data_IF_972183380694
#
_entry.id   IF_972183380694
#
_cell.length_a   1.000
_cell.length_b   1.000
_cell.length_c   1.000
_cell.angle_alpha   90.00
_cell.angle_beta   90.00
_cell.angle_gamma   90.00
#
_symmetry.space_group_name_H-M   'P 1'
#
loop_
_entity.id
_entity.type
_entity.pdbx_description
1 polymer ?
#
# COMPACT_ATOMS: atom_id res chain seq x y z
N UNK A 1 -25.73 -49.61 -5.00
CA UNK A 1 -25.11 -48.45 -5.33
C UNK A 1 -26.50 -47.03 -5.15
N UNK A 2 -27.10 -46.69 -4.59
CA UNK A 2 -27.92 -45.46 -4.35
C UNK A 2 -27.20 -44.31 -4.16
N UNK A 3 -27.42 -42.92 -5.24
CA UNK A 3 -26.67 -41.75 -5.64
C UNK A 3 -27.85 -40.63 -5.28
N UNK A 4 -27.92 -39.55 -4.37
CA UNK A 4 -28.31 -38.38 -4.37
C UNK A 4 -27.92 -37.26 -5.61
N UNK A 5 -28.22 -36.57 -6.18
CA UNK A 5 -27.94 -35.61 -6.67
C UNK A 5 -27.95 -33.62 -6.25
N UNK A 6 -27.18 -33.47 -6.24
CA UNK A 6 -27.58 -31.53 -5.75
C UNK A 6 -27.04 -30.55 -6.58
N UNK A 7 -28.11 -29.73 -6.65
CA UNK A 7 -27.85 -28.60 -8.02
C UNK A 7 -28.29 -26.98 -7.53
N UNK A 8 -27.59 -26.06 -7.18
CA UNK A 8 -28.35 -24.72 -7.65
C UNK A 8 -27.50 -24.01 -9.34
N UNK A 9 -28.45 -23.71 -10.09
CA UNK A 9 -27.63 -22.83 -11.04
C UNK A 9 -27.11 -23.43 -11.98
N UNK A 10 -27.44 -22.92 -13.45
CA UNK A 10 -27.23 -23.79 -14.82
C UNK A 10 -25.63 -23.50 -15.25
N UNK A 11 -24.70 -22.98 -14.31
CA UNK A 11 -22.97 -23.10 -14.69
C UNK A 11 -22.07 -23.79 -13.28
N UNK A 12 -23.51 -24.36 -11.90
CA UNK A 12 -22.61 -25.08 -11.00
C UNK A 12 -22.40 -26.54 -11.53
N UNK A 13 -21.59 -27.44 -10.78
CA UNK A 13 -21.05 -28.92 -11.18
C UNK A 13 -21.79 -29.45 -10.22
N UNK A 14 -22.57 -30.44 -10.03
CA UNK A 14 -23.91 -30.91 -8.82
C UNK A 14 -22.96 -32.14 -8.78
N UNK A 15 -22.39 -32.09 -7.54
CA UNK A 15 -22.10 -33.11 -6.97
C UNK A 15 -22.63 -34.43 -6.30
N UNK A 16 -22.23 -35.55 -6.98
CA UNK A 16 -22.91 -36.57 -6.91
C UNK A 16 -22.28 -37.34 -5.57
N UNK A 17 -23.17 -37.53 -4.88
CA UNK A 17 -22.48 -38.18 -3.61
C UNK A 17 -23.04 -39.94 -2.59
N UNK A 18 -22.46 -40.91 -2.56
CA UNK A 18 -22.27 -41.51 -2.68
C UNK A 18 -23.19 -42.00 -0.92
N UNK A 19 -23.80 -43.14 -0.82
CA UNK A 19 -24.28 -43.97 0.13
C UNK A 19 -23.25 -44.43 0.71
N UNK A 20 -23.11 -44.54 2.08
CA UNK A 20 -21.87 -44.91 2.89
C UNK A 20 -22.44 -45.73 3.88
N UNK A 21 -23.27 -45.66 4.74
CA UNK A 21 -23.94 -46.22 5.92
C UNK A 21 -25.61 -46.03 6.29
N UNK A 22 -26.15 -47.18 6.63
CA UNK A 22 -27.65 -46.74 7.58
C UNK A 22 -28.39 -48.22 6.81
N UNK A 23 -28.08 -49.18 6.40
CA UNK A 23 -29.17 -50.00 5.89
C UNK A 23 -29.48 -50.55 7.10
N UNK A 24 -30.97 -51.55 6.89
CA UNK A 24 -31.71 -51.79 8.12
C UNK A 24 -31.80 -50.59 9.40
N UNK A 25 -31.61 -49.44 9.10
CA UNK A 25 -32.36 -48.38 9.89
C UNK A 25 -32.89 -47.46 9.22
N UNK A 26 -33.54 -46.35 10.48
CA UNK A 26 -34.13 -45.36 9.98
C UNK A 26 -33.46 -44.12 8.99
N UNK A 27 -31.74 -43.76 9.51
CA UNK A 27 -31.24 -43.03 8.43
C UNK A 27 -30.38 -43.79 7.65
N UNK A 28 -30.44 -43.17 6.40
CA UNK A 28 -29.40 -43.35 5.17
C UNK A 28 -27.91 -41.96 5.36
N UNK A 29 -26.95 -42.51 5.59
CA UNK A 29 -25.53 -41.74 5.48
C UNK A 29 -24.88 -41.53 4.03
N UNK A 30 -24.77 -40.34 3.72
CA UNK A 30 -24.14 -39.93 2.57
C UNK A 30 -22.67 -39.47 2.80
N UNK A 31 -21.33 -39.92 1.51
CA UNK A 31 -20.28 -39.21 2.46
C UNK A 31 -20.13 -37.95 1.60
N UNK A 32 -19.83 -36.66 2.01
CA UNK A 32 -19.74 -35.49 0.92
C UNK A 32 -18.55 -34.53 1.21
N UNK A 33 -17.69 -35.00 0.17
CA UNK A 33 -16.34 -34.10 -0.11
C UNK A 33 -16.69 -32.92 -0.80
N UNK A 34 -15.79 -31.88 0.11
CA UNK A 34 -16.41 -30.57 -0.98
C UNK A 34 -14.96 -30.87 -1.61
N UNK A 35 -14.99 -30.45 -3.02
CA UNK A 35 -13.50 -29.96 -3.77
C UNK A 35 -13.74 -28.72 -4.27
N UNK A 36 -12.48 -28.13 -4.94
CA UNK A 36 -12.22 -26.80 -5.18
C UNK A 36 -13.58 -26.48 -6.27
N UNK A 37 -14.07 -25.13 -6.11
CA UNK A 37 -14.63 -24.46 -7.19
C UNK A 37 -16.04 -24.81 -6.54
N UNK A 38 -16.27 -25.80 -5.34
CA UNK A 38 -18.28 -25.72 -4.89
C UNK A 38 -18.13 -24.99 -4.09
N UNK A 39 -18.54 -23.62 -4.28
CA UNK A 39 -19.20 -22.86 -3.53
C UNK A 39 -20.46 -22.91 -2.92
N UNK A 40 -20.99 -22.48 -1.45
CA UNK A 40 -22.48 -22.15 -1.30
C UNK A 40 -22.75 -21.80 -0.19
N UNK A 41 -23.44 -20.71 -0.23
CA UNK A 41 -23.99 -19.64 1.10
C UNK A 41 -25.10 -20.43 1.78
N UNK A 42 -25.66 -21.80 1.45
CA UNK A 42 -25.98 -22.58 2.39
C UNK A 42 -26.08 -23.94 1.11
N UNK A 43 -25.87 -24.70 2.17
CA UNK A 43 -26.18 -26.41 1.00
C UNK A 43 -27.29 -27.31 0.92
N UNK A 44 -27.77 -27.07 -0.11
CA UNK A 44 -28.92 -27.84 -0.14
C UNK A 44 -29.14 -29.01 -1.65
N UNK A 45 -29.93 -29.97 -1.45
CA UNK A 45 -30.28 -30.57 -2.48
C UNK A 45 -30.46 -30.48 -3.54
N UNK A 46 -30.73 -30.98 -5.27
CA UNK A 46 -31.43 -30.28 -6.50
C UNK A 46 -32.39 -29.49 -6.25
N UNK A 47 -33.18 -30.84 -6.22
CA UNK A 47 -34.58 -30.60 -5.84
C UNK A 47 -35.43 -31.83 -4.87
N UNK A 48 -36.54 -31.75 -4.47
CA UNK A 48 -37.05 -32.90 -4.12
C UNK A 48 -37.06 -34.26 -4.88
N UNK A 49 -36.49 -34.24 -6.13
CA UNK A 49 -35.98 -35.86 -6.57
C UNK A 49 -35.09 -35.85 -6.50
N UNK A 50 -33.97 -35.30 -5.82
CA UNK A 50 -32.25 -35.06 -5.34
C UNK A 50 -31.98 -37.33 -4.94
N UNK A 51 -32.88 -37.96 -4.67
CA UNK A 51 -32.20 -39.03 -4.10
C UNK A 51 -32.91 -39.97 -5.50
N UNK A 52 -31.91 -40.91 -5.35
CA UNK A 52 -32.24 -41.83 -6.92
C UNK A 52 -31.36 -43.29 -6.60
N UNK A 53 -31.69 -44.31 -6.60
CA UNK A 53 -31.41 -45.36 -6.61
C UNK A 53 -30.06 -45.78 -7.37
N UNK A 54 -29.58 -45.32 -8.69
CA UNK A 54 -28.67 -45.68 -9.17
C UNK A 54 -28.06 -47.26 -9.23
N UNK A 55 -29.59 -48.46 -9.17
CA UNK A 55 -29.50 -49.38 -9.73
C UNK A 55 -29.19 -50.34 -8.28
N UNK A 56 -29.52 -49.61 -6.94
CA UNK A 56 -29.66 -50.45 -5.75
C UNK A 56 -31.24 -50.28 -5.41
N UNK A 57 -31.81 -50.41 -4.12
CA UNK A 57 -32.94 -50.38 -3.62
C UNK A 57 -33.50 -49.75 -2.33
N UNK A 58 -33.89 -49.17 -2.06
CA UNK A 58 -34.69 -49.01 -0.48
C UNK A 58 -35.55 -49.32 -0.41
N UNK A 59 -36.02 -50.52 0.21
CA UNK A 59 -37.26 -51.33 0.53
C UNK A 59 -37.17 -51.72 1.99
N UNK A 60 -38.16 -51.94 2.47
CA UNK A 60 -38.76 -52.33 4.04
C UNK A 60 -38.49 -53.99 4.02
N UNK A 61 -38.78 -54.49 5.32
CA UNK A 61 -38.47 -55.88 5.53
C UNK A 61 -39.53 -56.74 4.67
N UNK A 62 -40.54 -56.32 4.05
CA UNK A 62 -41.59 -57.10 3.30
C UNK A 62 -41.85 -56.64 2.12
N UNK A 63 -40.45 -55.92 1.36
CA UNK A 63 -40.64 -55.27 0.16
C UNK A 63 -41.18 -54.19 -0.51
N UNK A 64 -41.66 -53.33 0.34
CA UNK A 64 -42.30 -52.32 -0.21
C UNK A 64 -41.05 -51.20 -0.09
N UNK A 65 -40.79 -50.78 -1.36
CA UNK A 65 -40.29 -49.57 -1.88
C UNK A 65 -40.31 -48.47 -1.18
N UNK A 66 -39.55 -47.25 -0.50
CA UNK A 66 -39.64 -46.08 -0.10
C UNK A 66 -39.51 -45.34 -1.04
N UNK A 67 -40.68 -44.27 -0.49
CA UNK A 67 -41.06 -42.73 -1.53
C UNK A 67 -39.74 -42.29 -1.25
N UNK A 68 -39.28 -41.76 -2.70
CA UNK A 68 -37.54 -40.72 -2.28
C UNK A 68 -37.68 -39.35 -1.95
N UNK A 69 -39.05 -38.96 -2.28
CA UNK A 69 -39.10 -37.42 -3.08
C UNK A 69 -38.52 -36.90 -1.46
N UNK A 70 -37.84 -36.00 -1.04
CA UNK A 70 -37.30 -35.02 -0.25
C UNK A 70 -38.22 -33.74 0.27
N UNK A 71 -37.79 -33.35 1.25
CA UNK A 71 -38.86 -31.73 1.25
C UNK A 71 -38.40 -31.06 0.18
N UNK A 72 -39.01 -29.91 0.61
CA UNK A 72 -38.54 -28.90 -0.65
C UNK A 72 -37.66 -27.96 0.13
N UNK A 73 -36.33 -27.20 -0.90
CA UNK A 73 -35.10 -26.92 -0.65
C UNK A 73 -35.69 -25.38 0.05
N UNK A 74 -34.71 -25.24 1.29
CA UNK A 74 -35.09 -23.91 2.10
C UNK A 74 -36.06 -24.19 2.95
N UNK A 75 -36.87 -25.17 3.10
CA UNK A 75 -38.12 -25.70 4.27
C UNK A 75 -37.26 -26.04 5.75
N UNK A 76 -37.87 -26.05 6.43
CA UNK A 76 -37.61 -26.04 7.54
C UNK A 76 -36.83 -27.82 7.83
N UNK A 77 -37.59 -28.54 6.98
CA UNK A 77 -37.25 -29.70 6.52
C UNK A 77 -36.20 -30.51 6.16
N UNK A 78 -35.34 -29.34 5.00
CA UNK A 78 -34.73 -29.37 4.55
C UNK A 78 -32.80 -29.13 5.14
N UNK A 79 -31.90 -29.39 3.88
CA UNK A 79 -30.57 -29.50 4.51
C UNK A 79 -30.08 -28.07 5.16
N UNK A 80 -30.43 -26.90 4.26
CA UNK A 80 -30.52 -25.38 4.15
C UNK A 80 -31.51 -25.01 5.54
N UNK A 81 -32.66 -25.49 5.35
CA UNK A 81 -33.59 -25.24 6.53
C UNK A 81 -33.22 -25.73 8.05
N UNK A 82 -32.68 -26.69 8.09
CA UNK A 82 -31.99 -27.38 9.50
C UNK A 82 -30.84 -26.94 9.92
N UNK A 83 -29.71 -26.78 8.42
CA UNK A 83 -28.63 -26.34 9.08
C UNK A 83 -27.69 -25.30 8.12
N UNK A 84 -26.96 -23.87 8.78
CA UNK A 84 -26.37 -23.23 8.20
C UNK A 84 -25.35 -23.67 7.65
N UNK A 85 -24.46 -24.72 6.02
CA UNK A 85 -23.58 -25.36 5.70
C UNK A 85 -22.72 -24.21 4.45
N UNK A 86 -22.18 -23.43 5.09
CA UNK A 86 -21.41 -22.50 4.13
C UNK A 86 -20.17 -23.25 3.79
N UNK A 87 -19.82 -23.22 2.33
CA UNK A 87 -18.58 -23.86 1.48
C UNK A 87 -18.28 -22.52 0.88
N UNK A 88 -17.09 -22.63 0.92
CA UNK A 88 -16.26 -21.73 0.69
C UNK A 88 -14.70 -22.16 0.13
N UNK A 89 -14.42 -21.95 -1.22
CA UNK A 89 -12.82 -22.72 -1.38
C UNK A 89 -12.45 -21.58 -2.37
N UNK A 90 -12.68 -20.28 -2.48
CA UNK A 90 -12.23 -19.35 -3.14
C UNK A 90 -11.14 -18.38 -2.19
N UNK A 91 -9.57 -18.50 -2.42
CA UNK A 91 -9.28 -17.96 -1.99
C UNK A 91 -8.81 -16.34 -1.84
N UNK A 92 -8.64 -15.66 -0.82
CA UNK A 92 -8.64 -13.74 -1.30
C UNK A 92 -7.69 -13.34 -2.13
N UNK A 93 -8.05 -12.14 -2.75
CA UNK A 93 -7.01 -11.69 -3.99
C UNK A 93 -6.77 -10.25 -3.39
N UNK A 94 -5.71 -9.43 -4.04
CA UNK A 94 -5.76 -8.31 -3.93
C UNK A 94 -5.41 -7.63 -5.19
N UNK A 95 -5.91 -7.11 -6.20
CA UNK A 95 -5.94 -6.35 -7.27
C UNK A 95 -4.97 -5.38 -7.58
N UNK A 96 -4.05 -5.10 -8.08
CA UNK A 96 -2.98 -4.16 -8.68
C UNK A 96 -3.27 -2.82 -8.19
N UNK A 97 -4.71 -2.09 -8.43
CA UNK A 97 -5.44 -0.78 -8.63
C UNK A 97 -5.96 -0.89 -7.36
N UNK A 98 -6.08 -2.06 -6.05
CA UNK A 98 -6.10 -1.68 -4.99
C UNK A 98 -5.44 -1.50 -3.79
N UNK A 99 -4.35 -0.79 -4.08
CA UNK A 99 -2.83 -0.49 -3.02
C UNK A 99 -3.02 1.18 -3.37
N UNK A 100 -3.28 1.63 -2.46
CA UNK A 100 -3.42 2.91 -2.08
C UNK A 100 -2.56 3.60 -1.16
N UNK A 101 -1.70 4.59 -1.89
CA UNK A 101 -0.56 5.34 -1.12
C UNK A 101 -1.27 6.26 -0.44
N UNK A 102 -0.68 6.67 0.53
CA UNK A 102 -1.26 8.17 0.97
C UNK A 102 0.03 8.75 1.86
N UNK A 103 1.04 9.43 1.05
CA UNK A 103 2.11 9.77 1.58
C UNK A 103 2.01 11.68 2.28
N UNK A 104 0.80 12.01 1.96
CA UNK A 104 0.76 13.07 2.21
C UNK A 104 0.68 13.94 3.58
N UNK A 105 0.77 12.59 4.73
CA UNK A 105 0.48 12.73 6.06
C UNK A 105 1.44 12.06 6.96
N UNK A 106 2.08 12.10 7.78
CA UNK A 106 2.89 11.18 8.68
C UNK A 106 1.99 10.56 9.74
N UNK A 107 2.34 9.07 9.80
CA UNK A 107 2.99 8.48 8.82
C UNK A 107 2.35 8.03 8.15
N UNK A 108 3.34 8.01 7.03
CA UNK A 108 2.79 7.50 5.52
C UNK A 108 1.68 6.17 5.50
N UNK A 109 1.00 5.43 5.21
CA UNK A 109 -0.30 4.79 5.11
C UNK A 109 -0.42 3.65 4.03
N UNK A 110 -0.18 2.99 3.77
CA UNK A 110 -0.32 1.85 2.10
C UNK A 110 -1.81 0.93 2.98
N UNK A 111 -3.15 1.24 2.02
CA UNK A 111 -4.48 0.79 2.35
C UNK A 111 -4.07 -0.11 1.22
N UNK A 112 -4.97 -1.43 1.44
CA UNK A 112 -5.02 -2.90 0.49
C UNK A 112 -6.25 -3.23 0.61
N UNK A 113 -7.14 -3.36 -0.38
CA UNK A 113 -8.36 -3.74 -0.41
C UNK A 113 -8.64 -4.76 -1.02
N UNK A 114 -8.44 -6.13 -0.11
CA UNK A 114 -8.85 -7.65 -1.02
C UNK A 114 -10.22 -8.00 -1.31
N UNK A 115 -10.33 -9.14 -2.04
CA UNK A 115 -11.75 -9.12 -2.73
C UNK A 115 -12.76 -10.13 -1.56
N UNK A 116 -12.42 -9.85 -0.37
CA UNK A 116 -12.96 -10.23 0.48
C UNK A 116 -12.57 -10.13 1.79
N UNK A 117 -13.41 -10.67 3.01
CA UNK A 117 -13.02 -10.38 4.31
C UNK A 117 -12.42 -11.37 4.91
N UNK A 118 -11.22 -10.60 5.76
CA UNK A 118 -10.35 -11.59 6.03
C UNK A 118 -10.15 -11.80 7.89
N UNK A 119 -9.39 -12.88 8.10
CA UNK A 119 -9.27 -13.10 9.37
C UNK A 119 -8.46 -12.18 10.09
N UNK A 120 -9.02 -11.79 10.94
CA UNK A 120 -8.18 -10.62 11.93
C UNK A 120 -6.93 -10.81 12.46
N UNK A 121 -6.76 -11.84 12.62
CA UNK A 121 -5.23 -12.15 13.49
C UNK A 121 -4.65 -12.16 12.61
N UNK A 122 -4.42 -12.55 11.28
CA UNK A 122 -3.33 -13.02 10.54
C UNK A 122 -3.32 -11.27 10.04
N UNK A 123 -4.35 -10.60 9.62
CA UNK A 123 -4.53 -9.62 8.93
C UNK A 123 -4.08 -8.12 9.52
N UNK A 124 -3.86 -7.83 10.38
CA UNK A 124 -3.28 -6.96 11.75
C UNK A 124 -2.43 -7.60 11.85
N UNK A 125 -1.60 -8.21 11.91
CA UNK A 125 -0.16 -8.86 12.59
C UNK A 125 0.91 -8.04 10.94
N UNK A 126 1.51 -6.88 11.08
CA UNK A 126 2.33 -5.95 10.41
C UNK A 126 3.55 -7.03 9.59
N UNK A 127 3.79 -8.25 10.23
CA UNK A 127 5.33 -8.95 10.05
C UNK A 127 4.59 -9.83 8.59
N UNK A 128 3.17 -9.99 8.34
CA UNK A 128 2.53 -11.03 7.54
C UNK A 128 2.74 -10.23 6.11
N UNK A 129 3.14 -8.69 5.75
CA UNK A 129 3.24 -7.67 4.81
C UNK A 129 4.89 -7.87 4.49
N UNK A 130 5.28 -7.26 3.38
CA UNK A 130 6.38 -6.76 2.88
C UNK A 130 5.77 -5.52 1.92
N UNK A 131 6.49 -4.25 2.43
CA UNK A 131 6.59 -2.92 0.87
C UNK A 131 8.02 -2.78 0.56
N UNK A 132 7.86 -2.53 -0.52
CA UNK A 132 9.33 -2.33 -1.02
C UNK A 132 9.09 -1.08 -2.33
N UNK A 133 9.97 -0.13 -2.66
CA UNK A 133 10.11 0.64 -4.02
C UNK A 133 9.73 -0.36 -5.05
N UNK A 134 10.10 0.07 -6.28
CA UNK A 134 10.30 -0.60 -7.75
C UNK A 134 11.61 -1.59 -7.69
N UNK A 135 12.14 -0.54 -7.15
CA UNK A 135 14.07 -1.13 -6.60
C UNK A 135 14.38 -2.22 -5.67
N UNK A 136 13.50 -2.65 -5.22
CA UNK A 136 13.49 -3.34 -3.70
C UNK A 136 13.90 -2.58 -2.48
N UNK A 137 14.18 -1.68 -2.24
CA UNK A 137 14.26 -1.02 -1.25
C UNK A 137 13.24 -1.15 0.04
N UNK A 138 13.49 -1.31 1.11
CA UNK A 138 12.17 -2.17 1.90
C UNK A 138 11.64 -0.90 2.89
N UNK A 139 10.23 -0.44 2.76
CA UNK A 139 9.43 0.00 3.66
C UNK A 139 9.49 -0.28 5.06
N UNK A 140 9.88 -0.44 6.55
CA UNK A 140 9.17 -0.29 7.54
C UNK A 140 7.76 0.08 8.45
N UNK A 141 6.77 -1.32 8.77
CA UNK A 141 5.81 -0.97 8.65
C UNK A 141 5.75 -1.35 10.47
N UNK A 142 5.07 -0.09 10.72
CA UNK A 142 4.77 -0.07 12.19
C UNK A 142 3.41 -1.26 12.72
N UNK A 143 2.52 -0.85 12.25
CA UNK A 143 1.31 -1.92 12.61
C UNK A 143 0.34 -1.86 11.00
N UNK A 144 -0.47 -2.68 10.98
CA UNK A 144 -1.47 -3.11 10.73
C UNK A 144 -2.70 -3.20 10.94
N UNK A 145 -4.04 -2.90 10.46
CA UNK A 145 -5.28 -2.77 10.79
C UNK A 145 -6.02 -3.34 10.14
N UNK A 146 -7.35 -3.91 10.37
CA UNK A 146 -8.28 -4.80 8.92
C UNK A 146 -9.32 -3.74 9.77
N UNK A 147 -10.31 -3.67 8.64
CA UNK A 147 -11.94 -3.29 8.71
C UNK A 147 -12.49 -4.45 6.61
N UNK A 148 -12.82 -5.11 7.73
CA UNK A 148 -13.76 -6.08 6.32
C UNK A 148 -12.43 -6.94 5.41
N UNK A 149 -12.93 -6.34 4.51
CA UNK A 149 -11.39 -6.77 3.66
C UNK A 149 -10.25 -5.56 3.09
N UNK A 150 -10.23 -4.12 3.98
CA UNK A 150 -9.60 -3.16 3.99
C UNK A 150 -8.39 -3.56 4.76
N UNK A 151 -6.99 -3.45 4.55
CA UNK A 151 -6.21 -3.86 5.52
C UNK A 151 -5.53 -2.17 5.17
N UNK A 152 -5.32 -1.54 6.09
CA UNK A 152 -4.19 -0.45 6.67
C UNK A 152 -2.90 -0.70 6.87
N UNK A 153 -2.12 -0.18 6.17
CA UNK A 153 -0.45 -0.56 7.27
C UNK A 153 -0.45 0.66 7.04
N UNK A 154 0.03 0.82 8.29
CA UNK A 154 1.00 2.14 9.18
C UNK A 154 2.20 2.42 8.88
N UNK A 155 3.04 2.89 8.34
CA UNK A 155 4.53 2.76 8.38
C UNK A 155 5.47 3.52 9.40
N UNK A 156 6.74 2.82 9.65
CA UNK A 156 7.14 3.46 10.48
C UNK A 156 7.64 4.87 10.53
N UNK A 157 7.20 6.13 11.17
CA UNK A 157 7.90 7.53 11.09
C UNK A 157 9.20 7.73 11.22
N UNK A 158 10.11 7.64 10.46
CA UNK A 158 11.56 8.02 9.72
C UNK A 158 11.50 9.73 10.02
N UNK A 159 13.09 9.77 9.87
CA UNK A 159 13.68 11.01 10.45
C UNK A 159 13.75 12.04 9.33
N UNK A 160 12.77 13.16 8.98
CA UNK A 160 13.08 13.72 8.00
C UNK A 160 14.27 14.45 7.25
N UNK A 161 15.20 14.00 7.64
CA UNK A 161 16.50 13.57 7.31
C UNK A 161 16.97 12.42 6.56
N UNK A 162 15.87 11.21 6.59
CA UNK A 162 16.96 9.98 5.97
C UNK A 162 15.68 9.85 4.75
N UNK A 163 15.99 10.30 3.50
CA UNK A 163 15.42 10.10 2.36
C UNK A 163 14.98 8.62 2.22
N UNK A 164 15.81 7.82 2.25
CA UNK A 164 15.92 6.25 1.64
C UNK A 164 14.63 5.52 2.56
N UNK A 165 13.96 5.84 3.29
CA UNK A 165 13.05 6.03 3.84
C UNK A 165 11.13 6.28 4.50
N UNK A 166 11.19 7.16 3.26
CA UNK A 166 9.99 7.81 3.24
C UNK A 166 9.29 7.20 1.51
N UNK A 167 8.11 7.38 1.62
CA UNK A 167 7.67 7.39 0.14
C UNK A 167 7.82 8.37 -0.05
N UNK A 168 8.62 8.57 -1.55
CA UNK A 168 8.74 9.77 -2.37
C UNK A 168 7.49 9.74 -3.19
N UNK A 169 6.92 10.98 -3.78
CA UNK A 169 6.35 11.40 -4.81
C UNK A 169 6.72 10.37 -6.00
N UNK A 170 8.12 10.40 -5.97
CA UNK A 170 8.35 9.61 -7.19
C UNK A 170 8.41 7.94 -7.14
N UNK A 171 8.57 7.32 -5.77
CA UNK A 171 8.05 6.22 -5.58
C UNK A 171 6.80 5.67 -5.69
N UNK A 172 6.12 6.43 -5.17
CA UNK A 172 4.20 6.20 -5.69
C UNK A 172 3.94 6.26 -7.18
N UNK A 173 4.73 7.52 -8.16
CA UNK A 173 4.50 7.36 -9.60
C UNK A 173 5.36 5.65 -9.98
N UNK A 174 6.48 5.81 -9.60
CA UNK A 174 6.75 4.20 -9.74
C UNK A 174 5.91 2.77 -9.76
N UNK A 175 5.06 2.94 -8.44
CA UNK A 175 4.04 1.69 -7.93
C UNK A 175 5.40 1.24 -6.80
N UNK A 176 4.32 1.23 -5.91
CA UNK A 176 4.94 0.78 -4.80
C UNK A 176 4.36 -0.97 -4.81
N UNK A 177 5.57 -1.78 -4.06
CA UNK A 177 5.63 -3.68 -4.02
C UNK A 177 5.16 -3.85 -3.04
N UNK A 178 3.96 -4.55 -2.50
CA UNK A 178 3.44 -4.91 -1.71
C UNK A 178 3.15 -6.51 -1.86
N UNK A 179 3.71 -7.44 -0.51
CA UNK A 179 3.74 -8.96 -0.40
C UNK A 179 3.05 -9.02 0.53
N UNK A 180 1.70 -9.37 0.74
CA UNK A 180 1.11 -10.61 1.61
C UNK A 180 1.18 -11.53 2.00
N UNK A 181 1.58 -12.09 3.04
CA UNK A 181 2.08 -13.40 3.37
C UNK A 181 0.80 -14.35 3.11
N UNK A 182 1.31 -16.05 2.50
CA UNK A 182 0.39 -16.85 2.46
C UNK A 182 -0.32 -17.39 3.84
N UNK A 183 -0.47 -16.60 4.91
CA UNK A 183 -1.01 -17.22 6.28
C UNK A 183 -1.68 -16.04 6.24
N UNK A 184 -2.34 -14.82 5.73
CA UNK A 184 -3.36 -14.55 5.26
C UNK A 184 -4.50 -15.21 4.83
N UNK A 185 -5.68 -15.44 5.77
CA UNK A 185 -7.00 -16.25 4.95
C UNK A 185 -8.00 -15.32 5.28
N UNK A 186 -8.95 -15.59 4.87
CA UNK A 186 -10.47 -15.07 4.45
C UNK A 186 -11.21 -15.02 5.73
N UNK A 187 -12.25 -15.15 6.46
CA UNK A 187 -13.32 -15.43 7.52
C UNK A 187 -13.46 -17.21 7.68
N UNK A 188 -13.40 -17.66 6.10
CA UNK A 188 -13.88 -19.33 6.29
C UNK A 188 -12.70 -20.44 6.34
N UNK A 189 -11.34 -19.55 6.16
CA UNK A 189 -10.01 -20.12 6.15
C UNK A 189 -9.42 -20.20 5.37
N UNK A 190 -9.49 -19.90 3.70
CA UNK A 190 -9.15 -20.18 2.26
C UNK A 190 -8.17 -18.94 2.54
N UNK A 191 -6.60 -19.69 2.34
CA UNK A 191 -5.25 -18.88 2.50
C UNK A 191 -5.24 -17.91 1.25
N UNK A 192 -5.04 -17.00 1.30
CA UNK A 192 -3.57 -15.91 -0.01
C UNK A 192 -2.75 -16.95 -0.81
N UNK A 193 -3.06 -16.55 -1.86
CA UNK A 193 -2.13 -17.23 -2.49
C UNK A 193 -0.43 -16.87 -2.67
N UNK A 194 -0.54 -15.91 -2.06
CA UNK A 194 0.76 -14.89 -1.97
C UNK A 194 1.41 -14.25 -3.18
N UNK A 195 2.71 -13.73 -3.11
CA UNK A 195 3.00 -13.04 -3.94
C UNK A 195 3.54 -11.58 -4.16
N UNK A 196 4.50 -11.08 -4.50
CA UNK A 196 4.50 -9.73 -4.46
C UNK A 196 3.63 -9.16 -5.90
N UNK A 197 2.70 -7.77 -5.28
CA UNK A 197 2.21 -7.18 -6.67
C UNK A 197 2.63 -5.84 -6.19
N UNK A 198 3.18 -5.36 -7.58
CA UNK A 198 3.55 -3.70 -7.92
C UNK A 198 1.72 -2.90 -7.75
N UNK A 199 1.75 -2.12 -7.16
CA UNK A 199 0.40 -1.48 -7.45
C UNK A 199 0.15 -0.95 -8.92
N UNK A 200 -0.48 -0.59 -9.41
CA UNK A 200 -1.36 -0.36 -10.40
C UNK A 200 -2.30 0.08 -10.83
N UNK A 201 -2.80 1.65 -11.35
CA UNK A 201 -4.05 2.29 -11.36
C UNK A 201 -4.71 2.55 -10.63
N UNK A 202 -4.56 2.78 -9.19
CA UNK A 202 -4.70 3.23 -8.17
C UNK A 202 -4.66 4.60 -8.11
N UNK A 203 -5.61 5.74 -7.48
CA UNK A 203 -5.60 7.25 -6.81
C UNK A 203 -5.10 7.08 -5.46
N UNK A 204 -3.75 7.95 -5.94
CA UNK A 204 -2.81 8.31 -4.45
C UNK A 204 -3.14 9.63 -3.74
N UNK A 205 -3.41 10.07 -2.90
CA UNK A 205 -2.88 10.96 -2.31
C UNK A 205 -1.50 11.21 -1.61
N UNK A 206 -1.10 12.29 -2.94
CA UNK A 206 0.40 12.64 -2.41
C UNK A 206 0.70 14.21 -1.46
N UNK A 207 2.00 14.22 -1.14
CA UNK A 207 2.33 15.28 -0.46
C UNK A 207 2.67 16.38 -1.51
N UNK A 208 2.13 17.77 -1.60
CA UNK A 208 2.41 18.86 -2.13
C UNK A 208 2.53 20.40 -1.37
N UNK A 209 3.19 20.20 -0.41
CA UNK A 209 3.87 21.68 0.46
C UNK A 209 5.25 21.55 0.34
N UNK A 210 5.44 22.66 -0.80
CA UNK A 210 6.34 23.20 -0.98
C UNK A 210 7.96 23.64 -0.38
N UNK A 211 8.89 23.65 0.00
CA UNK A 211 9.59 24.16 1.27
C UNK A 211 9.74 25.76 1.24
N UNK A 212 9.49 26.48 1.83
CA UNK A 212 9.58 28.28 2.00
C UNK A 212 11.36 28.41 2.62
N UNK A 213 11.42 29.60 2.05
CA UNK A 213 12.68 30.25 2.61
C UNK A 213 12.07 31.07 3.77
N UNK A 214 12.40 31.05 5.00
CA UNK A 214 12.04 31.78 6.23
C UNK A 214 13.09 32.86 6.36
N UNK A 215 14.43 32.66 6.02
CA UNK A 215 15.33 33.76 6.80
C UNK A 215 16.57 33.29 5.72
N UNK A 216 17.50 34.72 5.09
CA UNK A 216 18.79 34.50 4.73
C UNK A 216 19.69 35.30 5.90
N UNK A 217 20.70 34.99 6.56
CA UNK A 217 21.45 35.77 7.16
C UNK A 217 22.89 35.01 7.42
N UNK A 218 24.06 35.67 8.03
CA UNK A 218 25.44 35.06 8.23
C UNK A 218 25.75 34.89 10.16
N UNK A 219 26.37 33.52 10.42
CA UNK A 219 27.44 33.95 10.86
C UNK A 219 28.54 34.62 11.42
N UNK A 220 29.21 34.98 9.81
CA UNK A 220 30.32 35.85 10.35
C UNK A 220 29.85 37.18 11.01
N UNK A 221 30.45 38.07 11.88
CA UNK A 221 30.24 39.08 12.76
C UNK A 221 30.22 40.16 11.58
N UNK A 222 29.30 41.13 12.39
CA UNK A 222 29.53 42.24 12.04
C UNK A 222 30.76 43.31 11.48
N UNK A 223 31.23 43.72 10.35
CA UNK A 223 33.00 43.80 10.14
C UNK A 223 32.62 44.09 8.70
N UNK A 224 33.84 44.63 8.06
CA UNK A 224 34.80 44.89 7.02
C UNK A 224 35.58 44.05 6.96
N UNK A 225 35.32 43.29 5.59
CA UNK A 225 35.72 42.30 4.82
C UNK A 225 36.87 42.30 3.72
N UNK A 226 37.97 42.03 3.51
CA UNK A 226 38.87 42.29 2.43
C UNK A 226 38.77 41.23 1.33
N UNK A 227 39.28 41.38 0.37
CA UNK A 227 39.89 39.98 -0.96
C UNK A 227 40.05 39.01 0.04
N UNK A 228 39.68 38.07 -0.42
CA UNK A 228 39.93 36.31 0.35
C UNK A 228 39.37 36.00 1.73
N UNK A 229 38.66 37.38 2.57
CA UNK A 229 37.95 36.55 3.32
C UNK A 229 36.72 35.71 2.98
N UNK A 230 36.09 34.70 3.69
CA UNK A 230 34.83 34.00 3.23
C UNK A 230 34.10 34.79 4.65
N UNK A 231 32.89 34.74 3.92
CA UNK A 231 31.74 35.05 4.82
C UNK A 231 30.42 34.00 4.31
N UNK A 232 30.26 32.79 5.27
CA UNK A 232 29.31 32.03 4.70
C UNK A 232 27.76 32.73 5.31
N UNK A 233 27.07 32.58 4.03
CA UNK A 233 25.32 32.97 3.99
C UNK A 233 24.55 31.41 4.21
N UNK A 234 23.62 32.00 5.09
CA UNK A 234 22.76 31.09 5.64
C UNK A 234 21.37 30.91 5.21
N UNK A 235 21.08 30.23 4.68
CA UNK A 235 19.46 30.04 3.82
C UNK A 235 18.74 29.17 4.88
N UNK A 236 17.80 29.47 5.98
CA UNK A 236 17.04 28.47 6.42
C UNK A 236 15.70 28.93 5.72
N UNK A 237 14.94 27.44 5.73
CA UNK A 237 13.71 26.75 5.22
C UNK A 237 13.25 26.67 6.56
N UNK A 238 11.47 26.35 6.35
CA UNK A 238 10.21 26.03 6.56
C UNK A 238 10.46 24.72 7.78
N UNK A 239 11.17 23.90 6.39
CA UNK A 239 11.12 22.14 6.65
C UNK A 239 12.33 21.83 5.89
N UNK A 240 12.99 20.54 6.08
CA UNK A 240 14.50 19.88 5.98
C UNK A 240 14.39 19.43 4.18
N UNK A 241 15.03 20.34 3.52
CA UNK A 241 15.25 20.20 2.15
C UNK A 241 16.59 19.18 1.75
N UNK A 242 16.57 18.54 0.33
CA UNK A 242 17.69 17.61 -0.13
C UNK A 242 17.62 18.12 -1.50
N UNK A 243 19.51 18.25 -1.05
CA UNK A 243 19.87 18.97 -2.50
C UNK A 243 20.49 18.12 -3.30
N UNK A 244 20.18 18.32 -4.78
CA UNK A 244 20.66 16.83 -5.71
C UNK A 244 21.85 17.74 -6.64
N UNK A 245 23.10 17.37 -6.78
CA UNK A 245 24.08 18.07 -7.20
C UNK A 245 24.72 17.51 -8.72
N UNK A 246 23.77 16.52 -9.32
CA UNK A 246 24.61 15.83 -10.14
C UNK A 246 24.70 16.07 -11.45
N UNK A 247 23.43 17.26 -11.37
CA UNK A 247 23.21 18.00 -13.16
C UNK A 247 23.59 19.20 -12.75
N UNK A 248 23.96 20.26 -11.62
CA UNK A 248 24.46 21.26 -11.40
C UNK A 248 24.61 21.90 -10.13
N UNK A 249 24.81 22.37 -9.35
CA UNK A 249 25.07 23.26 -8.53
C UNK A 249 24.25 24.37 -7.62
N UNK A 250 23.46 24.51 -6.75
CA UNK A 250 22.12 25.47 -6.73
C UNK A 250 23.44 26.56 -5.97
N UNK A 251 22.89 27.90 -7.14
CA UNK A 251 23.65 29.21 -6.82
C UNK A 251 22.86 30.71 -5.95
N UNK A 252 23.42 31.11 -5.07
CA UNK A 252 22.85 32.43 -4.76
C UNK A 252 23.78 33.63 -5.16
N UNK A 253 22.94 34.47 -5.75
CA UNK A 253 23.45 35.65 -6.32
C UNK A 253 23.47 36.78 -5.76
N UNK A 254 24.56 37.20 -5.31
CA UNK A 254 24.52 38.48 -4.40
C UNK A 254 25.18 39.59 -4.77
N UNK A 255 24.62 40.92 -4.53
CA UNK A 255 25.09 42.16 -5.43
C UNK A 255 26.41 42.48 -4.48
N UNK A 256 27.55 42.60 -4.85
CA UNK A 256 28.65 42.28 -4.29
C UNK A 256 29.18 44.28 -5.01
N UNK A 257 28.47 44.96 -5.81
CA UNK A 257 28.68 46.71 -5.97
C UNK A 257 27.91 47.30 -5.34
N UNK A 258 28.56 48.59 -5.80
CA UNK A 258 27.89 49.98 -4.95
C UNK A 258 26.60 50.06 -5.86
N UNK A 259 26.12 49.39 -6.85
CA UNK A 259 24.78 49.61 -7.98
C UNK A 259 25.66 51.03 -8.49
N UNK A 260 25.17 51.28 -9.72
CA UNK A 260 26.07 52.34 -10.84
C UNK A 260 27.19 52.18 -11.62
N UNK A 261 27.93 53.03 -10.71
CA UNK A 261 29.01 53.08 -11.52
C UNK A 261 29.98 52.05 -11.17
N UNK A 262 30.09 50.68 -10.49
CA UNK A 262 30.54 49.47 -10.52
C UNK A 262 29.77 48.41 -9.54
N UNK A 263 28.93 47.89 -11.29
CA UNK A 263 27.64 46.84 -10.44
C UNK A 263 28.69 45.90 -10.43
N UNK A 264 28.42 44.89 -9.75
CA UNK A 264 29.30 43.77 -10.01
C UNK A 264 28.42 43.28 -8.59
N UNK A 265 27.92 41.26 -9.64
CA UNK A 265 27.17 40.79 -8.86
C UNK A 265 28.46 39.29 -9.02
N UNK A 266 27.83 38.71 -7.73
CA UNK A 266 28.91 37.15 -7.79
C UNK A 266 27.67 36.04 -7.19
N UNK A 267 27.79 35.26 -8.10
CA UNK A 267 26.71 34.01 -7.81
C UNK A 267 27.79 33.02 -7.16
N UNK A 268 27.95 32.49 -5.79
CA UNK A 268 27.91 31.90 -4.60
C UNK A 268 27.69 30.30 -4.93
N UNK A 269 27.97 29.49 -4.99
CA UNK A 269 27.52 28.05 -4.83
C UNK A 269 27.41 27.32 -3.60
N UNK A 270 26.10 26.67 -3.43
CA UNK A 270 25.62 26.20 -2.64
C UNK A 270 27.24 25.05 -1.96
N UNK A 271 27.35 24.98 -0.76
CA UNK A 271 28.37 24.42 0.24
C UNK A 271 28.19 23.28 1.15
N UNK A 272 26.77 23.55 1.82
CA UNK A 272 26.77 22.60 2.82
C UNK A 272 25.31 22.64 3.26
N UNK A 273 24.50 21.60 4.07
CA UNK A 273 23.45 21.83 4.48
C UNK A 273 22.52 20.40 4.32
N UNK A 274 22.84 19.71 3.20
CA UNK A 274 21.53 18.63 2.56
C UNK A 274 21.39 17.67 3.56
N UNK A 275 19.97 17.44 3.35
CA UNK A 275 19.10 17.02 4.81
C UNK A 275 18.68 17.77 6.00
N UNK A 276 18.92 19.40 5.35
CA UNK A 276 18.39 19.83 6.53
C UNK A 276 17.54 20.73 6.86
N UNK A 277 16.91 21.85 7.57
CA UNK A 277 17.11 23.16 7.52
C UNK A 277 17.59 24.30 6.89
N UNK A 278 18.47 24.35 6.80
CA UNK A 278 19.91 25.08 6.79
C UNK A 278 20.86 25.15 5.47
N UNK A 279 20.91 26.10 4.42
CA UNK A 279 21.56 25.55 3.14
C UNK A 279 22.48 26.72 3.27
N UNK A 280 23.95 26.56 3.59
CA UNK A 280 25.16 27.74 3.82
C UNK A 280 25.52 27.66 2.29
N UNK A 281 25.86 28.67 1.69
CA UNK A 281 26.68 29.29 0.52
C UNK A 281 27.62 30.49 1.26
N UNK A 282 29.30 29.76 0.50
CA UNK A 282 30.05 30.43 0.73
C UNK A 282 30.96 31.73 -0.25
N UNK A 283 30.71 32.51 0.50
CA UNK A 283 30.85 33.91 -0.47
C UNK A 283 32.77 34.23 0.26
N UNK A 284 33.71 34.23 -0.82
CA UNK A 284 34.52 34.72 -1.16
C UNK A 284 34.56 35.92 -1.76
N UNK A 285 35.37 36.88 -0.96
CA UNK A 285 35.38 38.62 -1.66
C UNK A 285 36.45 38.65 -2.53
N UNK A 286 36.12 38.58 -3.49
CA UNK A 286 37.03 38.73 -4.42
C UNK A 286 37.73 40.24 -4.64
N UNK A 287 38.89 40.22 -6.00
CA UNK A 287 39.12 41.69 -6.48
C UNK A 287 38.05 41.88 -7.04
N UNK A 288 37.40 43.41 -6.97
CA UNK A 288 36.13 44.45 -7.42
C UNK A 288 34.88 44.36 -6.94
N UNK A 289 34.96 43.53 -5.88
CA UNK A 289 33.56 43.66 -5.13
C UNK A 289 33.59 44.13 -3.82
N UNK A 290 32.93 45.78 -3.75
CA UNK A 290 32.55 46.15 -2.94
C UNK A 290 31.37 46.63 -2.89
N UNK A 291 30.51 46.63 -1.10
CA UNK A 291 29.39 46.74 -0.93
C UNK A 291 29.22 47.42 -0.19
N UNK A 292 28.31 48.57 0.56
CA UNK A 292 28.27 48.99 2.07
C UNK A 292 27.67 48.42 2.85
N UNK A 293 26.41 47.35 2.24
CA UNK A 293 25.93 46.13 3.04
C UNK A 293 25.60 45.02 1.95
N UNK A 294 25.83 43.88 2.45
CA UNK A 294 25.99 43.13 1.27
C UNK A 294 24.73 42.25 1.28
N UNK A 295 24.05 42.25 0.27
CA UNK A 295 22.31 41.48 -0.12
C UNK A 295 22.70 40.87 -1.12
N UNK A 296 21.64 40.28 -1.53
CA UNK A 296 21.39 39.25 -2.78
C UNK A 296 20.78 39.88 -3.75
N UNK A 297 20.50 39.49 -5.01
CA UNK A 297 19.91 40.79 -6.24
C UNK A 297 19.08 41.14 -6.00
N UNK A 298 17.94 40.40 -5.58
CA UNK A 298 16.66 40.04 -5.76
C UNK A 298 15.64 39.32 -4.97
N UNK A 299 14.56 38.71 -5.00
CA UNK A 299 13.42 38.21 -4.52
C UNK A 299 13.79 36.40 -5.08
N UNK A 300 14.54 36.19 -6.57
CA UNK A 300 14.41 35.45 -7.20
C UNK A 300 16.20 34.98 -7.49
N UNK A 301 17.33 35.54 -6.46
CA UNK A 301 18.07 35.10 -6.28
C UNK A 301 19.19 33.84 -6.38
N UNK A 302 18.03 32.96 -5.47
CA UNK A 302 18.38 31.61 -5.38
C UNK A 302 18.14 31.30 -6.83
N UNK A 303 19.09 30.51 -7.48
CA UNK A 303 19.27 30.11 -8.72
C UNK A 303 19.71 28.55 -8.80
N UNK A 304 18.69 27.50 -9.16
CA UNK A 304 19.04 26.49 -9.41
C UNK A 304 19.89 25.49 -9.65
N UNK A 305 20.37 26.80 -10.82
CA UNK A 305 21.66 26.11 -11.69
C UNK A 305 21.74 24.61 -12.38
N UNK A 306 20.58 24.10 -12.45
CA UNK A 306 20.73 22.79 -12.84
C UNK A 306 20.46 21.42 -11.90
N UNK A 307 20.62 21.65 -10.72
CA UNK A 307 20.55 20.85 -9.79
C UNK A 307 18.91 21.32 -8.83
N UNK A 308 18.68 20.55 -7.53
CA UNK A 308 17.68 20.90 -7.35
C UNK A 308 17.49 20.97 -5.58
N UNK A 309 16.55 21.48 -5.16
CA UNK A 309 16.47 21.67 -3.69
C UNK A 309 14.94 21.55 -3.62
N UNK A 310 14.42 20.39 -2.94
CA UNK A 310 13.38 19.32 -2.93
C UNK A 310 13.13 19.08 -1.25
N UNK A 311 11.75 18.62 -0.94
CA UNK A 311 11.72 18.30 0.04
C UNK A 311 12.12 16.79 0.40
N UNK A 312 11.83 15.62 1.47
CA UNK A 312 11.69 14.74 1.12
C UNK A 312 11.10 14.21 0.00
N UNK A 313 9.42 14.53 -0.11
CA UNK A 313 8.67 13.93 -0.92
C UNK A 313 8.73 14.36 -2.07
N UNK A 314 10.07 14.79 -3.07
CA UNK A 314 10.40 14.93 -3.74
C UNK A 314 9.58 16.55 -5.13
N UNK A 315 9.17 17.05 -3.85
CA UNK A 315 8.30 18.57 -4.58
C UNK A 315 9.84 19.83 -4.26
N UNK A 316 9.52 20.65 -5.52
CA UNK A 316 10.51 21.64 -5.74
C UNK A 316 9.58 22.86 -6.00
#
# INVERSE_FOLDING_TARGET
DDKIAWYENPTDNAALVNYSNGSTTTKLTFDYTVVAGENSSDLDYISTGALTLNGGTIIDAVGNTATLTLPFTGTANSLAGNEALIIDTEAPTLPAANIVVNNSVEPNTITLTFSESLTQAQAETASNYGVTNVDGDPYTIASASLSGAVVTLTLAAVSAADDGTFITNTDVDAGINVTPHVNITDITGNAYAGGPITESGATHTKEQVIPTVLSVSSTTADGTYNKGDQIDIIVTFDEVVFVNEDNGTPQLNLETGLGGRYPSDAAVSYASGHGSTILIFSYIVESGHSSDDLDYTDVTALALNNGTIRDIYDND
#
